data_IF_947777794807
#
_entry.id   IF_947777794807
#
_cell.length_a   1.000
_cell.length_b   1.000
_cell.length_c   1.000
_cell.angle_alpha   90.00
_cell.angle_beta   90.00
_cell.angle_gamma   90.00
#
_symmetry.space_group_name_H-M   'P 1'
#
loop_
_entity.id
_entity.type
_entity.pdbx_description
1 polymer ?
#
# COMPACT_ATOMS: atom_id res chain seq x y z
N UNK A 1 -0.29 7.94 21.07
CA UNK A 1 0.77 6.86 20.52
C UNK A 1 1.81 7.42 19.83
N UNK A 2 2.64 6.96 19.46
CA UNK A 2 3.39 7.57 18.31
C UNK A 2 3.89 6.14 17.43
N UNK A 3 3.44 6.43 16.01
CA UNK A 3 3.12 5.36 14.92
C UNK A 3 3.74 5.68 14.36
N UNK A 4 4.79 4.43 13.76
CA UNK A 4 5.68 4.70 12.67
C UNK A 4 4.78 3.69 11.54
N UNK A 5 3.87 4.24 10.42
CA UNK A 5 3.63 4.23 9.66
C UNK A 5 4.46 3.74 8.33
N UNK A 6 4.56 2.75 7.82
CA UNK A 6 5.48 2.18 6.60
C UNK A 6 4.33 1.77 5.10
N UNK A 7 5.07 2.01 4.49
CA UNK A 7 4.79 1.69 2.80
C UNK A 7 5.88 1.85 2.04
N UNK A 8 5.31 1.18 1.13
CA UNK A 8 6.33 1.49 -0.18
C UNK A 8 5.78 2.31 -1.50
N UNK A 9 4.60 2.96 -0.65
CA UNK A 9 4.06 4.09 -1.50
C UNK A 9 2.89 4.80 -0.63
N UNK A 10 3.55 6.64 -0.80
CA UNK A 10 1.65 7.56 -0.63
C UNK A 10 2.05 8.53 -1.28
N UNK A 11 0.69 8.72 -1.38
CA UNK A 11 0.77 10.35 -2.49
C UNK A 11 1.19 11.50 -1.25
N UNK A 12 2.00 12.65 -2.29
CA UNK A 12 1.86 12.89 -3.39
C UNK A 12 3.41 12.32 -3.63
N UNK A 13 4.06 11.56 -3.15
CA UNK A 13 5.39 11.18 -3.29
C UNK A 13 5.78 9.99 -4.60
N UNK A 14 4.78 9.31 -4.34
CA UNK A 14 4.70 7.61 -5.07
C UNK A 14 3.21 7.54 -5.50
N UNK A 15 2.88 6.97 -6.46
CA UNK A 15 1.71 6.45 -6.83
C UNK A 15 1.45 4.74 -8.06
N UNK A 16 0.96 3.48 -7.27
CA UNK A 16 0.73 2.89 -8.21
C UNK A 16 -0.72 2.33 -8.11
N UNK A 17 -1.00 2.68 -6.94
CA UNK A 17 -2.12 1.66 -6.41
C UNK A 17 -3.20 2.29 -5.09
N UNK A 18 -4.11 1.79 -4.73
CA UNK A 18 -4.81 2.33 -3.64
C UNK A 18 -4.03 2.38 -2.19
N UNK A 19 -2.86 1.79 -2.08
CA UNK A 19 -1.89 1.42 -1.06
C UNK A 19 -1.51 2.97 -0.52
N UNK A 20 -1.30 3.76 -2.02
CA UNK A 20 -0.66 5.04 -1.49
C UNK A 20 -1.66 6.08 -1.01
N UNK A 21 -2.97 5.49 -1.87
CA UNK A 21 -4.25 6.78 -1.25
C UNK A 21 -4.24 6.68 0.27
N UNK A 22 -4.13 4.98 0.64
CA UNK A 22 -4.67 4.83 1.92
C UNK A 22 -3.37 5.45 3.00
N UNK A 23 -2.48 4.94 2.36
CA UNK A 23 -1.10 5.29 3.77
C UNK A 23 -1.17 6.84 4.23
N UNK A 24 -1.28 7.90 3.05
CA UNK A 24 -1.46 8.96 3.00
C UNK A 24 -2.53 9.28 3.84
N UNK A 25 -3.76 9.16 3.56
CA UNK A 25 -4.76 9.48 4.29
C UNK A 25 -4.83 9.01 5.71
N UNK A 26 -5.00 8.02 5.95
CA UNK A 26 -4.87 7.42 7.18
C UNK A 26 -3.87 7.82 8.09
N UNK A 27 -2.56 7.80 7.62
CA UNK A 27 -1.41 8.79 8.16
C UNK A 27 -2.04 10.30 8.78
N UNK A 28 -2.56 10.64 8.26
CA UNK A 28 -3.45 12.33 8.74
C UNK A 28 -4.71 11.87 9.66
N UNK A 29 -5.72 11.08 8.83
CA UNK A 29 -6.50 10.38 9.93
C UNK A 29 -5.99 10.46 11.21
N UNK A 30 -5.13 9.68 11.67
CA UNK A 30 -4.33 9.22 12.78
C UNK A 30 -3.85 10.10 13.60
N UNK A 31 -2.78 11.56 12.61
CA UNK A 31 -2.68 12.89 13.13
C UNK A 31 -3.78 13.72 13.61
N UNK A 32 -4.78 13.79 12.90
CA UNK A 32 -5.87 14.12 13.22
C UNK A 32 -6.44 13.73 14.70
N UNK A 33 -6.39 12.92 14.67
CA UNK A 33 -7.15 12.18 15.70
C UNK A 33 -6.06 12.33 17.23
N UNK A 34 -5.20 12.80 17.20
CA UNK A 34 -3.71 13.17 18.24
C UNK A 34 -2.94 12.14 18.35
N UNK A 35 -2.70 11.32 17.42
CA UNK A 35 -1.50 10.82 17.28
C UNK A 35 -0.24 11.03 16.73
N UNK A 36 0.80 11.04 17.27
CA UNK A 36 1.81 11.21 16.37
C UNK A 36 2.62 10.03 15.35
N UNK A 37 2.43 10.48 14.11
CA UNK A 37 2.84 9.75 12.76
C UNK A 37 3.79 10.17 12.20
N UNK A 38 4.83 9.19 12.31
CA UNK A 38 6.07 9.23 10.93
C UNK A 38 5.39 8.03 10.00
N UNK A 39 5.47 8.78 9.17
CA UNK A 39 5.01 7.97 7.69
C UNK A 39 6.72 7.65 7.05
N UNK A 40 7.42 6.47 6.94
CA UNK A 40 8.63 6.07 5.97
C UNK A 40 8.33 5.42 4.97
N UNK A 41 8.45 5.94 3.66
CA UNK A 41 8.58 5.85 2.11
C UNK A 41 10.33 5.31 1.80
N UNK A 42 10.18 4.30 0.74
CA UNK A 42 11.45 4.94 -0.10
C UNK A 42 11.32 5.79 -1.03
N UNK A 43 12.46 6.51 -1.25
CA UNK A 43 12.98 7.69 -2.09
C UNK A 43 12.66 7.40 -3.47
N UNK A 44 11.43 7.61 -3.95
CA UNK A 44 11.64 7.39 -5.25
C UNK A 44 12.00 8.86 -6.25
N UNK A 45 13.08 9.23 -6.36
CA UNK A 45 13.49 10.85 -6.98
C UNK A 45 12.45 10.85 -8.48
N UNK A 46 12.79 9.49 -9.21
CA UNK A 46 12.08 9.93 -10.23
C UNK A 46 10.45 10.32 -10.51
N UNK A 47 9.88 9.42 -9.39
CA UNK A 47 8.51 9.72 -9.01
C UNK A 47 7.48 11.02 -8.64
N UNK A 48 9.24 11.61 -8.17
CA UNK A 48 8.49 13.51 -7.03
C UNK A 48 7.69 13.98 -8.46
N UNK A 49 6.62 14.71 -8.03
CA UNK A 49 6.44 15.98 -9.00
C UNK A 49 7.20 17.27 -8.90
N UNK A 50 7.40 17.70 -10.14
CA UNK A 50 8.54 19.19 -9.98
C UNK A 50 8.09 19.64 -9.05
N UNK A 51 9.39 20.61 -8.40
CA UNK A 51 9.83 21.38 -7.45
C UNK A 51 9.55 20.67 -5.90
N UNK A 52 9.12 19.20 -6.26
CA UNK A 52 8.60 18.43 -4.86
C UNK A 52 9.67 18.99 -3.80
N UNK A 53 11.23 18.79 -3.84
CA UNK A 53 12.26 19.09 -2.83
C UNK A 53 11.44 20.28 -2.20
N UNK A 54 11.59 21.68 -2.30
CA UNK A 54 10.97 22.88 -2.25
C UNK A 54 9.59 22.66 -1.71
N UNK A 55 8.70 22.24 -2.10
CA UNK A 55 7.53 22.19 -1.82
C UNK A 55 6.94 21.28 -0.64
N UNK A 56 8.21 19.93 -0.29
CA UNK A 56 7.85 19.21 0.96
C UNK A 56 8.70 19.34 1.90
N UNK A 57 10.03 20.30 1.81
CA UNK A 57 11.07 20.77 2.60
C UNK A 57 12.03 19.06 2.64
N UNK A 58 12.17 18.70 1.22
CA UNK A 58 13.02 17.68 1.48
C UNK A 58 14.40 17.77 2.02
N UNK A 59 14.83 17.34 3.03
CA UNK A 59 16.41 17.55 3.45
C UNK A 59 16.69 16.36 4.27
N UNK A 60 18.02 16.04 3.94
CA UNK A 60 18.69 15.11 5.08
C UNK A 60 18.53 15.26 6.53
N UNK A 61 18.73 14.20 7.00
CA UNK A 61 18.69 14.13 8.61
C UNK A 61 18.92 12.83 9.15
N UNK A 62 19.17 12.82 10.32
CA UNK A 62 19.85 11.76 10.77
C UNK A 62 21.39 11.37 10.37
N UNK A 63 22.00 9.94 10.97
CA UNK A 63 22.95 9.68 10.64
C UNK A 63 23.07 8.72 9.15
N UNK A 64 23.62 8.38 8.49
CA UNK A 64 23.71 7.60 7.54
C UNK A 64 24.11 6.40 7.62
N UNK A 65 23.59 5.28 7.41
CA UNK A 65 24.01 3.62 8.12
C UNK A 65 24.15 2.88 6.62
N UNK A 66 24.71 1.61 7.38
CA UNK A 66 25.38 0.74 6.37
C UNK A 66 24.38 -0.40 6.94
N UNK A 67 23.68 -1.25 5.74
CA UNK A 67 23.27 -2.49 6.51
C UNK A 67 23.29 -3.54 6.02
N UNK A 68 23.38 -5.14 6.58
CA UNK A 68 23.10 -6.25 5.63
C UNK A 68 22.21 -6.79 4.82
N UNK A 69 22.38 -6.93 3.03
CA UNK A 69 21.43 -7.46 2.29
C UNK A 69 22.32 -8.87 2.04
N UNK A 70 22.16 -10.51 2.45
CA UNK A 70 22.74 -11.11 2.30
C UNK A 70 24.67 -10.77 2.51
N UNK A 71 25.32 -11.46 1.99
CA UNK A 71 26.74 -10.73 2.15
C UNK A 71 26.98 -9.43 1.47
N UNK A 72 26.11 -9.30 1.07
CA UNK A 72 26.95 -7.10 0.80
C UNK A 72 26.33 -6.41 2.27
N UNK A 73 27.01 -5.45 2.00
CA UNK A 73 26.57 -4.08 3.18
C UNK A 73 26.08 -3.00 2.11
N UNK A 74 24.78 -2.95 2.15
CA UNK A 74 24.44 -1.80 1.62
C UNK A 74 24.54 0.01 2.45
N UNK A 75 24.63 0.69 1.78
CA UNK A 75 25.07 2.17 2.49
C UNK A 75 23.66 2.91 2.14
N UNK A 76 23.18 3.97 3.18
CA UNK A 76 21.61 4.32 2.94
C UNK A 76 21.78 5.69 3.67
N UNK A 77 20.92 6.42 3.49
CA UNK A 77 20.59 7.74 4.25
C UNK A 77 18.98 7.78 4.74
N UNK A 78 18.76 8.82 5.06
CA UNK A 78 17.40 9.14 5.65
C UNK A 78 17.06 10.93 4.92
N UNK A 79 16.16 10.84 4.57
CA UNK A 79 15.62 12.82 4.12
C UNK A 79 13.96 12.62 4.82
N UNK A 80 13.86 13.46 5.52
CA UNK A 80 12.80 14.62 5.93
C UNK A 80 12.37 14.78 5.17
N UNK A 81 10.60 14.68 5.13
CA UNK A 81 10.10 15.45 4.59
C UNK A 81 8.42 15.80 5.02
N UNK A 82 7.88 16.86 4.71
CA UNK A 82 6.24 16.83 5.12
C UNK A 82 4.94 16.66 4.72
N UNK A 83 3.83 15.61 4.92
CA UNK A 83 2.78 15.44 4.13
C UNK A 83 2.34 16.91 4.15
N UNK A 84 1.94 16.83 2.79
CA UNK A 84 1.07 18.04 2.43
C UNK A 84 -0.50 18.10 3.19
N UNK A 85 -0.48 19.46 3.63
CA UNK A 85 -1.79 19.78 4.70
C UNK A 85 -2.09 18.39 5.66
N UNK A 86 -1.11 18.54 6.36
CA UNK A 86 -1.14 17.42 7.70
C UNK A 86 0.56 18.12 8.58
N UNK A 87 0.09 17.69 9.89
CA UNK A 87 1.68 17.45 10.76
C UNK A 87 2.20 16.43 10.82
N UNK A 88 2.05 15.13 9.78
CA UNK A 88 2.27 13.98 9.26
C UNK A 88 3.94 14.48 9.05
N UNK A 89 5.02 13.89 9.54
CA UNK A 89 6.34 14.01 9.40
C UNK A 89 6.09 12.34 8.23
N UNK A 90 7.35 12.37 7.05
CA UNK A 90 7.36 11.62 6.06
C UNK A 90 9.41 11.76 6.76
N UNK A 91 9.39 10.30 6.05
CA UNK A 91 10.94 10.14 5.97
C UNK A 91 11.04 8.87 4.98
N UNK A 92 12.40 9.77 4.07
CA UNK A 92 12.72 8.94 2.65
C UNK A 92 13.18 7.91 3.03
N UNK A 93 13.62 6.91 2.73
CA UNK A 93 14.68 6.08 2.68
C UNK A 93 15.46 5.82 1.39
N UNK A 94 16.42 6.91 1.21
CA UNK A 94 17.49 7.23 0.24
C UNK A 94 18.62 5.98 0.08
N UNK A 95 18.40 5.39 -1.45
CA UNK A 95 19.22 4.50 -1.73
C UNK A 95 19.13 4.55 -3.03
N UNK A 96 19.91 5.13 -4.04
CA UNK A 96 19.85 5.72 -5.35
C UNK A 96 19.75 4.57 -6.24
N UNK A 97 20.51 3.16 -5.95
CA UNK A 97 20.94 2.07 -6.74
C UNK A 97 19.45 1.25 -6.44
N UNK A 98 18.75 1.35 -5.67
CA UNK A 98 17.62 0.78 -5.26
C UNK A 98 16.27 1.66 -6.02
N UNK A 99 16.46 2.85 -5.76
CA UNK A 99 15.41 3.19 -5.72
C UNK A 99 15.35 4.70 -6.59
N UNK A 100 16.43 4.84 -7.23
CA UNK A 100 16.51 6.19 -8.73
C UNK A 100 15.99 5.28 -9.70
N UNK A 101 14.45 5.11 -9.77
CA UNK A 101 13.88 4.24 -11.08
C UNK A 101 12.94 4.41 -11.41
N UNK A 102 12.38 4.32 -12.72
CA UNK A 102 11.11 5.21 -13.07
C UNK A 102 9.68 4.58 -12.84
N UNK A 103 10.04 3.53 -12.02
CA UNK A 103 8.80 3.01 -11.23
C UNK A 103 8.96 2.65 -10.15
N UNK A 104 8.26 1.89 -9.06
CA UNK A 104 8.51 0.94 -7.92
C UNK A 104 8.96 -0.08 -7.59
N UNK A 105 8.59 -1.16 -9.05
CA UNK A 105 8.45 -2.58 -8.57
C UNK A 105 8.86 -3.16 -10.28
N UNK A 106 8.49 -2.59 -11.33
CA UNK A 106 8.42 -3.04 -12.68
C UNK A 106 9.13 -1.92 -14.04
N UNK A 107 10.02 -2.47 -14.63
CA UNK A 107 10.01 -1.60 -16.24
C UNK A 107 9.40 -2.02 -16.92
N UNK A 108 8.56 -1.74 -18.19
CA UNK A 108 8.17 -2.07 -18.83
C UNK A 108 6.81 -3.63 -18.67
N UNK A 109 6.51 -3.32 -17.40
CA UNK A 109 5.63 -4.81 -17.17
C UNK A 109 6.42 -5.72 -16.30
N UNK A 110 7.93 -5.65 -16.92
CA UNK A 110 8.58 -6.71 -16.27
C UNK A 110 9.05 -6.24 -14.56
N UNK A 111 8.84 -7.12 -13.86
CA UNK A 111 9.64 -6.69 -12.50
C UNK A 111 11.04 -7.10 -12.27
N UNK A 112 11.13 -5.82 -11.45
CA UNK A 112 12.89 -5.81 -11.15
C UNK A 112 13.26 -7.15 -10.66
N UNK A 113 14.27 -7.85 -11.09
CA UNK A 113 14.72 -8.78 -10.84
C UNK A 113 15.73 -8.97 -9.43
N UNK A 114 16.06 -7.56 -8.87
CA UNK A 114 16.24 -7.41 -7.31
C UNK A 114 15.07 -6.99 -6.68
N UNK A 115 13.74 -7.74 -7.04
CA UNK A 115 12.96 -6.54 -5.74
C UNK A 115 12.93 -6.97 -4.38
N UNK A 116 13.58 -8.35 -4.50
CA UNK A 116 13.48 -9.22 -2.69
C UNK A 116 14.61 -8.18 -2.08
N UNK A 117 15.76 -7.69 -2.74
CA UNK A 117 17.24 -7.32 -1.80
C UNK A 117 16.51 -5.90 -1.71
N UNK A 118 15.63 -5.06 -2.62
CA UNK A 118 15.46 -3.46 -2.52
C UNK A 118 14.19 -4.14 -1.32
N UNK A 119 13.28 -4.70 -1.12
CA UNK A 119 12.61 -4.75 0.08
C UNK A 119 12.74 -4.99 0.99
N UNK A 120 13.99 -6.31 1.04
CA UNK A 120 14.72 -6.37 2.41
C UNK A 120 15.40 -5.17 3.13
N UNK A 121 16.16 -4.35 2.12
CA UNK A 121 17.25 -3.49 2.18
C UNK A 121 15.93 -1.95 3.33
N UNK A 122 14.52 -1.73 2.85
CA UNK A 122 13.63 -1.29 3.15
C UNK A 122 13.24 -1.56 4.00
N UNK A 123 13.27 -3.19 4.68
CA UNK A 123 12.70 -3.59 5.51
C UNK A 123 13.64 -2.87 6.89
N UNK A 124 14.89 -3.33 6.52
CA UNK A 124 16.30 -3.35 7.45
C UNK A 124 16.23 -1.79 7.71
N UNK A 125 16.29 -0.64 7.11
CA UNK A 125 16.53 0.72 7.14
C UNK A 125 15.21 0.68 8.10
N UNK A 126 13.54 0.40 7.79
CA UNK A 126 13.11 1.19 9.03
C UNK A 126 13.49 0.77 10.04
N UNK A 127 13.99 -0.80 10.81
CA UNK A 127 14.61 -0.99 11.81
C UNK A 127 15.77 0.03 12.53
N UNK A 128 16.52 0.63 11.15
CA UNK A 128 17.20 1.72 12.10
C UNK A 128 16.87 3.32 12.29
N UNK A 129 15.67 3.72 11.28
CA UNK A 129 14.40 4.61 11.57
C UNK A 129 14.29 4.23 12.95
N UNK A 130 13.85 3.18 13.60
CA UNK A 130 13.42 2.51 15.13
C UNK A 130 14.18 2.95 15.97
N UNK A 131 15.49 3.14 15.92
CA UNK A 131 17.20 3.38 16.79
C UNK A 131 17.37 4.70 16.62
N UNK A 132 17.44 5.15 15.59
CA UNK A 132 17.97 6.77 15.41
C UNK A 132 16.52 7.67 15.54
N UNK A 133 15.39 7.45 15.54
CA UNK A 133 13.99 8.42 15.70
C UNK A 133 12.93 8.12 16.86
N UNK A 134 13.29 6.85 17.22
CA UNK A 134 12.05 6.07 18.04
C UNK A 134 12.44 6.71 19.81
N UNK A 135 11.42 5.91 20.73
CA UNK A 135 10.73 5.25 20.39
C UNK A 135 9.77 5.17 19.94
N UNK A 136 8.66 4.09 19.32
CA UNK A 136 7.54 3.98 18.88
C UNK A 136 6.64 2.99 19.65
N UNK A 137 5.28 3.00 19.72
CA UNK A 137 4.33 2.11 19.82
C UNK A 137 3.88 1.47 19.36
N UNK A 138 3.34 1.74 17.94
CA UNK A 138 3.48 0.97 16.72
C UNK A 138 4.04 0.96 16.03
N UNK A 139 4.41 -0.39 15.32
CA UNK A 139 5.04 0.05 13.71
C UNK A 139 3.96 -0.70 12.71
N UNK A 140 3.02 0.09 11.76
CA UNK A 140 2.66 -0.32 10.61
C UNK A 140 3.36 -0.94 9.41
N UNK A 141 3.30 -2.15 9.17
CA UNK A 141 3.76 -2.67 7.97
C UNK A 141 2.34 -2.58 7.10
N UNK A 142 2.48 -2.15 5.77
CA UNK A 142 1.23 -2.44 4.25
C UNK A 142 1.84 -3.13 3.28
N UNK A 143 1.30 -4.38 3.28
CA UNK A 143 1.57 -4.89 1.65
C UNK A 143 3.06 -5.63 1.95
N UNK A 144 3.32 -6.72 0.35
CA UNK A 144 4.36 -7.61 0.53
C UNK A 144 6.15 -6.89 0.94
N UNK A 145 5.83 -5.00 0.15
CA UNK A 145 6.95 -4.90 0.51
C UNK A 145 8.08 -4.07 1.98
N UNK A 146 6.99 -4.01 2.95
CA UNK A 146 7.19 -4.72 4.62
C UNK A 146 6.85 -5.49 5.35
N UNK A 147 6.42 -6.62 4.57
CA UNK A 147 6.09 -7.89 5.11
C UNK A 147 7.05 -8.27 6.08
N UNK A 148 8.61 -7.99 5.98
CA UNK A 148 9.94 -8.60 6.20
C UNK A 148 9.86 -8.09 7.82
N UNK A 149 8.97 -7.07 7.69
CA UNK A 149 9.48 -6.07 8.82
C UNK A 149 8.99 -6.65 10.35
N UNK A 150 8.04 -7.26 10.70
CA UNK A 150 7.61 -7.73 11.61
C UNK A 150 8.19 -8.96 12.02
N UNK A 151 8.85 -9.64 11.01
CA UNK A 151 10.05 -10.65 11.67
C UNK A 151 11.18 -10.48 11.98
N UNK A 152 11.59 -9.35 11.22
CA UNK A 152 12.72 -8.35 11.91
C UNK A 152 12.89 -7.77 13.23
N UNK A 153 11.62 -7.44 13.81
CA UNK A 153 11.70 -6.91 14.58
C UNK A 153 10.99 -7.77 15.83
N UNK A 154 10.80 -8.58 15.25
CA UNK A 154 10.10 -9.85 16.48
C UNK A 154 11.63 -10.65 16.60
N UNK A 155 12.37 -11.24 16.20
CA UNK A 155 13.09 -12.06 15.45
C UNK A 155 14.75 -11.27 16.23
N UNK A 156 14.98 -9.94 15.42
CA UNK A 156 16.15 -9.60 16.23
C UNK A 156 15.84 -8.41 17.04
N UNK A 157 15.31 -7.29 16.32
CA UNK A 157 15.32 -5.98 17.15
C UNK A 157 14.55 -6.08 18.92
N UNK A 158 13.90 -6.40 19.05
CA UNK A 158 13.48 -6.60 20.53
C UNK A 158 14.25 -7.14 21.42
N UNK A 159 15.01 -8.26 21.23
CA UNK A 159 16.38 -8.44 21.52
C UNK A 159 17.22 -7.82 21.95
N UNK A 160 17.61 -6.80 21.11
CA UNK A 160 18.54 -5.92 21.19
C UNK A 160 18.34 -4.54 21.84
N UNK A 161 16.85 -4.19 21.70
CA UNK A 161 16.60 -2.77 22.59
C UNK A 161 15.01 -2.76 23.53
N UNK A 162 15.41 -2.23 24.36
CA UNK A 162 14.28 -2.37 25.41
C UNK A 162 12.74 -1.79 25.40
N UNK A 163 13.44 -0.67 24.65
CA UNK A 163 12.41 0.34 23.84
C UNK A 163 11.23 -0.34 22.61
N UNK A 164 11.87 -0.75 21.88
CA UNK A 164 11.50 -1.86 20.78
C UNK A 164 10.72 -3.31 21.02
N UNK A 165 11.38 -3.77 22.38
CA UNK A 165 10.61 -4.81 22.85
C UNK A 165 8.93 -4.45 23.47
N UNK A 166 8.69 -3.54 23.74
CA UNK A 166 7.28 -2.59 23.87
C UNK A 166 6.40 -2.48 22.68
N UNK A 167 6.93 -2.44 21.42
CA UNK A 167 6.45 -1.83 20.13
C UNK A 167 5.38 -2.79 19.58
N UNK A 168 4.01 -2.66 19.59
CA UNK A 168 3.13 -3.69 18.62
C UNK A 168 4.01 -3.36 17.39
N UNK A 169 3.32 -4.29 16.15
CA UNK A 169 3.54 -4.71 14.84
C UNK A 169 1.99 -4.85 14.78
N UNK A 170 1.41 -4.24 13.39
CA UNK A 170 0.52 -3.99 12.70
C UNK A 170 0.85 -4.15 11.15
N UNK A 171 0.44 -5.45 10.21
CA UNK A 171 0.50 -5.81 9.07
C UNK A 171 -0.80 -5.85 8.81
N UNK A 172 -1.24 -4.85 7.30
CA UNK A 172 -1.87 -4.52 6.72
C UNK A 172 -1.77 -5.26 4.87
N UNK A 173 -2.91 -6.23 5.16
CA UNK A 173 -2.91 -6.42 3.77
C UNK A 173 -3.99 -5.75 2.91
N UNK A 174 -3.68 -5.12 1.50
CA UNK A 174 -4.26 -4.04 0.44
C UNK A 174 -5.05 -5.27 -0.53
N UNK A 175 -3.23 -6.15 -0.94
CA UNK A 175 -4.19 -6.87 -2.30
C UNK A 175 -3.34 -8.29 -1.63
N UNK A 176 -4.24 -9.64 -1.65
CA UNK A 176 -3.35 -10.74 -1.90
C UNK A 176 -3.05 -11.68 -3.12
N UNK A 177 -2.95 -10.61 -4.01
CA UNK A 177 -2.61 -11.39 -5.46
C UNK A 177 -1.20 -11.33 -5.61
N UNK A 178 -0.67 -9.70 -4.65
CA UNK A 178 0.86 -9.29 -4.88
C UNK A 178 1.35 -9.75 -3.28
N UNK A 179 2.03 -11.14 -3.64
CA UNK A 179 2.72 -11.32 -2.46
C UNK A 179 4.13 -11.66 -1.85
N UNK A 180 4.90 -10.93 -2.83
CA UNK A 180 6.26 -10.53 -2.89
C UNK A 180 6.97 -12.08 -2.83
N UNK A 181 6.59 -13.39 -3.69
CA UNK A 181 7.25 -14.55 -4.15
C UNK A 181 8.73 -14.13 -4.93
N UNK A 182 9.63 -15.21 -4.24
CA UNK A 182 10.94 -15.06 -4.77
C UNK A 182 11.46 -16.20 -4.42
N UNK A 183 13.06 -16.62 -4.78
CA UNK A 183 13.90 -17.40 -4.84
C UNK A 183 13.93 -18.13 -3.88
N UNK A 184 13.95 -19.12 -2.99
CA UNK A 184 14.18 -20.06 -1.81
C UNK A 184 15.99 -19.26 -1.57
N UNK A 185 16.74 -18.99 -1.97
CA UNK A 185 17.87 -18.54 -2.04
C UNK A 185 18.09 -16.96 -1.70
N UNK A 186 17.05 -16.62 -1.95
CA UNK A 186 16.47 -15.02 -1.58
C UNK A 186 16.28 -15.06 -0.01
N UNK A 187 16.48 -15.88 0.74
CA UNK A 187 16.50 -16.21 2.10
C UNK A 187 17.90 -16.00 2.72
N UNK A 188 18.74 -16.15 1.81
CA UNK A 188 19.94 -15.14 2.20
C UNK A 188 19.88 -13.63 2.36
N UNK A 189 18.93 -13.35 1.58
CA UNK A 189 19.34 -12.05 1.44
C UNK A 189 18.71 -11.17 2.78
N UNK A 190 17.58 -11.86 3.32
CA UNK A 190 16.69 -11.28 4.52
C UNK A 190 17.96 -11.01 5.99
N UNK A 191 19.13 -12.13 5.88
CA UNK A 191 19.99 -12.14 7.41
C UNK A 191 19.61 -12.94 7.87
N UNK A 192 18.40 -13.58 7.95
CA UNK A 192 17.80 -14.60 8.83
C UNK A 192 18.23 -15.72 9.13
N UNK A 193 18.03 -16.32 10.14
CA UNK A 193 18.27 -18.16 10.28
C UNK A 193 17.53 -18.99 9.05
N UNK A 194 18.28 -19.51 8.78
CA UNK A 194 17.34 -20.75 7.77
C UNK A 194 16.76 -21.76 8.87
N UNK A 195 16.48 -21.46 9.43
CA UNK A 195 15.09 -21.99 10.36
C UNK A 195 13.69 -21.52 10.48
N UNK A 196 13.93 -20.57 10.00
CA UNK A 196 12.31 -19.89 9.99
C UNK A 196 11.96 -20.19 8.21
N UNK A 197 12.95 -20.17 7.11
CA UNK A 197 12.63 -20.82 5.86
C UNK A 197 11.81 -22.11 6.01
N UNK A 198 10.80 -22.50 6.91
CA UNK A 198 9.81 -23.42 6.76
C UNK A 198 7.93 -23.23 6.52
N UNK A 199 7.63 -23.76 5.98
CA UNK A 199 5.89 -23.80 5.82
C UNK A 199 5.03 -23.71 6.41
N UNK A 200 5.59 -23.05 7.88
CA UNK A 200 4.79 -22.65 9.30
C UNK A 200 5.01 -20.60 9.05
N UNK A 201 5.79 -20.48 8.35
CA UNK A 201 6.63 -19.11 8.87
C UNK A 201 6.80 -18.81 7.14
N UNK A 202 8.65 -18.49 6.64
CA UNK A 202 8.48 -17.91 5.98
C UNK A 202 8.70 -18.15 4.37
N UNK A 203 8.60 -19.29 3.88
CA UNK A 203 8.44 -20.80 3.10
C UNK A 203 6.93 -20.81 2.44
N UNK A 204 6.78 -20.80 1.23
CA UNK A 204 5.28 -21.32 0.56
C UNK A 204 5.61 -21.60 -0.90
N UNK A 205 5.66 -22.97 -0.96
CA UNK A 205 5.67 -23.64 -2.24
C UNK A 205 7.12 -23.61 -3.21
N UNK A 206 7.93 -23.78 -1.94
CA UNK A 206 9.45 -23.65 -2.29
C UNK A 206 10.10 -22.65 -3.04
N UNK A 207 9.38 -21.04 -2.76
CA UNK A 207 9.08 -19.62 -2.62
C UNK A 207 9.80 -18.98 -1.10
N UNK A 208 10.12 -17.95 -1.30
CA UNK A 208 10.36 -17.10 0.18
C UNK A 208 8.81 -16.76 -0.23
N UNK A 209 8.43 -16.14 0.53
CA UNK A 209 7.23 -15.29 0.69
C UNK A 209 6.96 -14.21 1.85
N UNK A 210 7.22 -13.10 0.89
CA UNK A 210 7.05 -12.18 1.96
C UNK A 210 5.96 -11.74 2.67
N UNK A 211 4.81 -11.48 1.90
CA UNK A 211 3.19 -11.21 2.49
C UNK A 211 3.24 -11.98 3.72
N UNK A 212 3.48 -13.51 3.37
CA UNK A 212 3.38 -14.55 4.56
C UNK A 212 4.04 -14.37 5.69
N UNK A 213 4.99 -13.74 5.40
CA UNK A 213 5.65 -13.51 6.67
C UNK A 213 5.32 -12.34 7.79
N UNK A 214 4.58 -11.47 6.95
CA UNK A 214 3.99 -10.63 7.40
C UNK A 214 2.92 -10.83 8.22
N UNK A 215 2.00 -11.72 7.71
CA UNK A 215 0.95 -12.32 8.55
C UNK A 215 1.68 -12.89 9.54
N UNK A 216 2.56 -13.83 9.53
CA UNK A 216 2.76 -14.92 10.77
C UNK A 216 3.41 -14.28 11.57
N UNK A 217 4.58 -13.28 11.52
CA UNK A 217 4.81 -12.59 12.72
C UNK A 217 4.76 -11.46 13.38
N UNK A 218 3.40 -10.70 12.51
CA UNK A 218 2.81 -9.78 13.48
C UNK A 218 2.58 -9.87 14.66
N UNK A 219 1.84 -9.06 15.51
CA UNK A 219 0.89 -8.85 16.32
C UNK A 219 -0.46 -8.88 15.99
N UNK A 220 -1.06 -7.88 15.11
CA UNK A 220 -2.10 -7.51 14.59
C UNK A 220 -1.97 -8.25 12.84
N UNK A 221 -3.17 -8.31 12.07
CA UNK A 221 -3.08 -8.55 10.97
C UNK A 221 -4.68 -7.83 10.46
N UNK A 222 -4.50 -6.84 9.59
CA UNK A 222 -5.67 -6.25 9.33
C UNK A 222 -5.61 -6.39 7.45
N UNK A 223 -7.32 -6.11 7.34
CA UNK A 223 -7.58 -5.64 5.82
C UNK A 223 -8.51 -5.01 5.27
N UNK A 224 -8.76 -4.88 4.52
CA UNK A 224 -9.44 -3.49 4.01
C UNK A 224 -11.13 -3.66 3.93
N UNK A 225 -11.44 -4.75 4.22
CA UNK A 225 -12.85 -4.85 4.83
C UNK A 225 -13.17 -5.89 5.55
N UNK A 226 -14.13 -6.12 6.47
CA UNK A 226 -14.43 -6.69 7.48
C UNK A 226 -15.13 -8.41 6.21
N UNK A 227 -15.58 -8.10 5.78
CA UNK A 227 -16.11 -8.83 4.71
C UNK A 227 -14.80 -9.83 4.03
N UNK A 228 -14.03 -8.91 3.45
CA UNK A 228 -12.55 -9.27 2.62
C UNK A 228 -11.70 -10.40 3.58
N UNK A 229 -11.63 -9.67 5.11
CA UNK A 229 -11.39 -10.28 6.43
C UNK A 229 -11.78 -11.81 6.46
N UNK A 230 -13.18 -12.22 6.14
CA UNK A 230 -13.68 -13.70 6.20
C UNK A 230 -13.15 -14.16 5.12
N UNK A 231 -13.40 -13.27 3.63
CA UNK A 231 -13.43 -14.42 2.54
C UNK A 231 -12.26 -15.20 2.47
N UNK A 232 -10.58 -14.31 2.58
CA UNK A 232 -9.64 -14.35 2.69
C UNK A 232 -9.03 -15.84 3.36
N UNK A 233 -9.78 -16.42 4.51
CA UNK A 233 -9.18 -17.19 5.07
C UNK A 233 -9.59 -18.37 4.17
N UNK A 234 -10.36 -18.45 3.22
CA UNK A 234 -10.86 -19.78 2.34
C UNK A 234 -10.20 -19.80 1.28
N UNK A 235 -9.76 -21.68 1.19
CA UNK A 235 -9.19 -21.34 -0.41
C UNK A 235 -9.25 -20.83 -1.38
N UNK A 236 -10.92 -20.49 -1.53
CA UNK A 236 -10.66 -19.68 -3.11
C UNK A 236 -10.65 -18.39 -2.93
N UNK A 237 -10.34 -17.35 -2.06
CA UNK A 237 -10.23 -16.34 -2.37
C UNK A 237 -8.83 -15.96 -1.23
N UNK A 238 -8.27 -17.11 -0.87
CA UNK A 238 -6.80 -16.74 0.00
C UNK A 238 -5.81 -16.67 -0.57
N UNK A 239 -5.92 -17.02 -1.41
CA UNK A 239 -4.64 -17.33 -2.93
C UNK A 239 -3.31 -18.16 -2.60
N UNK A 240 -3.72 -19.17 -1.49
CA UNK A 240 -3.13 -20.25 -0.84
C UNK A 240 -2.58 -19.67 0.41
N UNK A 241 -2.49 -18.49 0.90
CA UNK A 241 -2.16 -18.18 2.57
C UNK A 241 -3.40 -18.08 3.16
N UNK A 242 -4.42 -18.61 3.27
CA UNK A 242 -5.75 -19.39 3.91
C UNK A 242 -5.50 -19.84 5.12
N UNK A 243 -4.65 -20.99 5.19
CA UNK A 243 -4.08 -21.55 6.36
C UNK A 243 -2.98 -20.25 7.48
N UNK A 244 -2.59 -19.97 6.29
CA UNK A 244 -1.51 -18.50 7.41
C UNK A 244 -2.36 -17.31 7.71
N UNK A 245 -3.40 -17.42 7.52
CA UNK A 245 -4.85 -16.18 7.38
C UNK A 245 -5.57 -16.68 8.67
N UNK A 246 -6.41 -18.03 8.36
CA UNK A 246 -7.64 -18.69 9.53
C UNK A 246 -6.76 -19.28 10.61
N UNK A 247 -5.18 -19.22 10.77
CA UNK A 247 -4.72 -19.64 11.65
C UNK A 247 -4.62 -18.19 13.17
N UNK A 248 -4.69 -16.88 12.43
CA UNK A 248 -4.99 -16.06 12.93
C UNK A 248 -5.87 -15.81 13.80
N UNK A 249 -6.70 -16.47 14.00
CA UNK A 249 -8.21 -15.77 15.11
C UNK A 249 -8.32 -14.80 15.34
N UNK A 250 -8.65 -13.71 16.19
CA UNK A 250 -9.19 -13.18 16.30
C UNK A 250 -8.08 -11.78 16.32
N UNK A 251 -7.00 -11.91 16.02
CA UNK A 251 -5.63 -11.05 15.74
C UNK A 251 -5.84 -11.08 14.02
N UNK A 252 -6.61 -11.43 13.39
CA UNK A 252 -6.81 -11.29 12.19
C UNK A 252 -8.47 -9.87 11.83
N UNK A 253 -8.21 -8.61 11.82
CA UNK A 253 -9.37 -7.66 11.63
C UNK A 253 -9.40 -7.46 10.15
N UNK A 254 -10.79 -6.99 10.23
CA UNK A 254 -10.90 -6.40 8.54
C UNK A 254 -11.68 -4.75 8.65
N UNK A 255 -10.64 -3.76 8.72
CA UNK A 255 -11.23 -2.73 8.85
C UNK A 255 -11.18 -1.53 7.01
N UNK A 256 -12.82 -1.29 7.07
CA UNK A 256 -12.96 -0.82 5.81
C UNK A 256 -12.57 0.28 5.45
N UNK A 257 -11.76 0.82 4.01
CA UNK A 257 -11.30 1.88 3.96
C UNK A 257 -11.92 3.23 3.84
N UNK A 258 -11.81 4.05 4.53
CA UNK A 258 -11.92 5.56 3.85
C UNK A 258 -11.92 6.13 1.99
N UNK A 259 -12.44 7.31 2.24
CA UNK A 259 -12.20 7.86 0.96
C UNK A 259 -12.09 9.15 1.40
N UNK A 260 -10.94 9.71 0.34
CA UNK A 260 -10.48 11.19 0.92
C UNK A 260 -11.93 12.53 0.13
N UNK A 261 -12.48 12.95 1.06
CA UNK A 261 -13.57 13.66 0.84
C UNK A 261 -12.85 14.94 0.32
N UNK A 262 -11.83 15.38 0.84
CA UNK A 262 -11.65 16.91 0.22
C UNK A 262 -11.21 16.92 -1.08
N UNK A 263 -11.06 15.34 -1.69
CA UNK A 263 -10.97 15.18 -3.47
C UNK A 263 -12.13 14.80 -3.80
N UNK A 264 -13.00 13.77 -3.33
CA UNK A 264 -14.09 13.17 -3.79
C UNK A 264 -15.27 13.70 -3.47
N UNK A 265 -15.59 15.86 -3.89
CA UNK A 265 -16.40 16.54 -3.32
C UNK A 265 -17.70 16.29 -4.17
N UNK A 266 -18.40 16.44 -4.34
CA UNK A 266 -19.46 16.57 -5.29
C UNK A 266 -19.67 18.06 -5.39
N UNK A 267 -19.95 18.93 -4.39
CA UNK A 267 -19.72 20.17 -4.30
C UNK A 267 -18.83 21.17 -4.22
N UNK A 268 -17.89 20.60 -4.73
CA UNK A 268 -16.65 21.16 -4.81
C UNK A 268 -15.71 21.06 -5.72
N UNK A 269 -15.83 19.31 -6.77
CA UNK A 269 -15.19 19.02 -7.65
C UNK A 269 -15.23 19.82 -9.08
N UNK A 270 -13.99 20.40 -9.48
CA UNK A 270 -14.14 20.88 -10.59
C UNK A 270 -14.13 20.80 -11.60
N UNK A 271 -13.95 18.96 -11.68
CA UNK A 271 -13.77 18.07 -12.85
C UNK A 271 -15.23 17.52 -13.11
N UNK A 272 -16.53 17.81 -12.72
CA UNK A 272 -18.12 17.69 -12.95
C UNK A 272 -18.53 19.14 -13.74
N UNK A 273 -19.30 18.91 -14.63
CA UNK A 273 -20.28 20.10 -14.95
C UNK A 273 -20.47 21.03 -14.04
N UNK A 274 -21.61 20.30 -13.22
CA UNK A 274 -22.57 21.33 -12.37
C UNK A 274 -21.97 20.50 -10.91
N UNK A 275 -21.59 20.93 -9.76
CA UNK A 275 -21.76 20.80 -8.43
C UNK A 275 -23.32 20.31 -7.29
N UNK A 276 -23.17 19.53 -7.01
CA UNK A 276 -24.12 19.01 -6.36
C UNK A 276 -23.91 18.09 -5.12
N UNK A 277 -25.43 18.72 -4.14
CA UNK A 277 -25.43 17.94 -2.84
C UNK A 277 -26.44 16.69 -2.85
N UNK A 278 -27.16 16.44 -1.83
CA UNK A 278 -27.89 15.20 -1.71
C UNK A 278 -29.61 15.84 -1.83
N UNK A 279 -29.34 17.20 -1.94
CA UNK A 279 -31.05 17.96 -2.00
C UNK A 279 -31.09 17.87 -3.87
N UNK A 280 -29.89 18.43 -4.74
CA UNK A 280 -29.83 19.03 -6.02
C UNK A 280 -29.51 17.85 -6.63
N UNK A 281 -29.28 16.64 -6.40
CA UNK A 281 -29.18 15.40 -7.10
C UNK A 281 -29.48 14.81 -8.22
N UNK A 282 -30.23 14.99 -8.38
CA UNK A 282 -31.43 14.50 -9.66
C UNK A 282 -30.99 15.78 -10.42
N UNK A 283 -31.63 16.80 -10.41
CA UNK A 283 -31.31 17.61 -11.54
C UNK A 283 -30.31 18.24 -11.90
N UNK A 284 -28.90 17.88 -10.72
CA UNK A 284 -27.46 18.49 -11.32
C UNK A 284 -26.93 17.48 -11.71
N UNK A 285 -27.09 16.21 -11.70
CA UNK A 285 -26.62 15.40 -12.00
C UNK A 285 -27.16 14.56 -13.46
N UNK A 286 -28.24 15.57 -13.72
CA UNK A 286 -29.25 15.02 -15.06
C UNK A 286 -28.21 16.39 -16.38
N UNK A 287 -27.45 17.33 -15.28
CA UNK A 287 -26.88 17.96 -16.66
C UNK A 287 -25.39 17.28 -16.58
N UNK A 288 -24.54 16.84 -15.34
CA UNK A 288 -23.29 16.21 -15.24
C UNK A 288 -23.24 14.51 -16.76
N UNK A 289 -25.02 14.20 -16.70
CA UNK A 289 -25.13 12.84 -17.39
C UNK A 289 -24.52 13.48 -18.98
N UNK A 290 -26.14 14.59 -19.19
CA UNK A 290 -25.70 14.93 -20.23
C UNK A 290 -23.85 15.16 -20.69
N UNK A 291 -23.45 16.23 -19.82
CA UNK A 291 -22.38 16.72 -20.59
C UNK A 291 -20.81 15.23 -21.08
N UNK A 292 -21.48 14.37 -19.82
CA UNK A 292 -20.73 13.15 -20.08
C UNK A 292 -20.99 12.83 -21.80
N UNK A 293 -22.28 11.89 -21.94
CA UNK A 293 -23.05 11.79 -22.73
C UNK A 293 -21.93 12.27 -23.95
N UNK A 294 -21.81 13.51 -24.13
CA UNK A 294 -21.58 15.13 -25.01
C UNK A 294 -20.18 14.83 -25.26
N UNK A 295 -19.44 14.85 -24.11
CA UNK A 295 -18.12 14.23 -24.13
C UNK A 295 -17.29 13.04 -24.62
N UNK A 296 -18.25 11.71 -24.49
CA UNK A 296 -18.15 10.77 -25.02
C UNK A 296 -18.50 10.39 -26.59
N UNK A 297 -19.49 11.14 -27.34
CA UNK A 297 -20.11 10.74 -28.27
C UNK A 297 -21.29 10.49 -28.30
N UNK A 298 -22.02 9.95 -26.83
CA UNK A 298 -23.45 9.06 -27.20
C UNK A 298 -24.35 10.06 -27.21
N UNK A 299 -25.46 9.12 -28.05
CA UNK A 299 -26.55 9.97 -27.92
C UNK A 299 -26.71 10.72 -26.34
N UNK A 300 -27.53 11.80 -26.51
CA UNK A 300 -27.77 12.50 -25.11
C UNK A 300 -29.55 12.32 -24.83
N UNK A 301 -29.43 11.14 -24.09
CA UNK A 301 -30.68 10.67 -23.63
C UNK A 301 -30.98 10.41 -22.19
N UNK A 302 -32.24 11.51 -21.72
CA UNK A 302 -31.93 11.65 -20.32
C UNK A 302 -32.81 10.23 -19.94
N UNK A 303 -33.31 10.01 -19.85
CA UNK A 303 -34.28 8.71 -19.78
C UNK A 303 -33.31 7.18 -19.71
N UNK A 304 -32.49 7.12 -20.42
CA UNK A 304 -31.45 6.14 -21.05
C UNK A 304 -30.36 5.68 -19.78
N UNK A 305 -30.18 4.74 -19.00
CA UNK A 305 -29.20 4.29 -18.37
C UNK A 305 -27.94 4.67 -18.60
N UNK A 306 -26.64 5.11 -17.79
CA UNK A 306 -25.42 5.14 -18.09
C UNK A 306 -24.84 4.03 -17.11
N UNK A 307 -24.08 2.87 -17.56
CA UNK A 307 -23.54 2.23 -16.90
C UNK A 307 -22.26 2.37 -16.51
N UNK A 308 -21.30 2.36 -15.96
CA UNK A 308 -20.08 3.15 -16.01
C UNK A 308 -18.98 1.42 -15.29
N UNK A 309 -18.19 1.39 -15.67
CA UNK A 309 -17.04 0.55 -14.93
C UNK A 309 -15.36 1.35 -15.40
N UNK A 310 -15.06 1.57 -14.57
CA UNK A 310 -14.19 2.20 -14.05
C UNK A 310 -12.60 1.21 -13.08
N UNK A 311 -12.18 0.93 -13.99
CA UNK A 311 -11.16 -0.16 -13.42
C UNK A 311 -9.43 -0.28 -14.50
N UNK A 312 -8.57 -0.70 -13.24
CA UNK A 312 -7.67 -1.14 -13.96
C UNK A 312 -7.93 -3.07 -14.80
N UNK A 313 -7.32 -2.88 -16.13
CA UNK A 313 -8.22 -4.14 -17.24
C UNK A 313 -7.25 -5.25 -16.67
N UNK A 314 -7.79 -6.43 -14.98
CA UNK A 314 -7.54 -7.27 -14.83
C UNK A 314 -8.19 -7.90 -14.93
N UNK A 315 -8.22 -9.55 -14.80
CA UNK A 315 -9.40 -10.57 -14.53
C UNK A 315 -9.96 -10.86 -13.16
N UNK A 316 -9.30 -10.19 -12.10
CA UNK A 316 -9.93 -9.48 -10.75
C UNK A 316 -11.20 -8.35 -11.10
N UNK A 317 -11.23 -8.20 -12.53
CA UNK A 317 -12.16 -6.70 -12.18
C UNK A 317 -13.37 -7.59 -13.23
N UNK A 318 -13.13 -8.70 -13.76
CA UNK A 318 -14.68 -9.12 -14.29
C UNK A 318 -14.98 -8.87 -15.77
N UNK A 319 -13.85 -7.91 -16.77
CA UNK A 319 -13.65 -7.68 -18.04
C UNK A 319 -13.90 -8.89 -18.62
N UNK A 320 -14.02 -10.21 -18.15
CA UNK A 320 -14.48 -11.72 -19.20
C UNK A 320 -15.92 -11.22 -19.16
N UNK A 321 -16.18 -11.24 -17.98
CA UNK A 321 -18.35 -11.67 -17.42
C UNK A 321 -18.37 -10.49 -18.23
N UNK A 322 -17.99 -9.61 -18.09
CA UNK A 322 -18.66 -8.16 -19.48
C UNK A 322 -18.50 -8.27 -20.86
N UNK A 323 -17.86 -9.13 -21.25
CA UNK A 323 -17.33 -9.71 -22.47
C UNK A 323 -18.72 -10.58 -22.50
N UNK A 324 -18.79 -11.90 -21.78
CA UNK A 324 -19.68 -12.47 -21.97
C UNK A 324 -21.31 -12.25 -21.64
N UNK A 325 -21.40 -10.97 -21.09
CA UNK A 325 -22.65 -10.72 -21.03
C UNK A 325 -23.44 -9.56 -21.79
N UNK A 326 -22.11 -9.41 -22.94
CA UNK A 326 -22.03 -8.29 -24.00
C UNK A 326 -23.76 -7.75 -24.75
N UNK A 327 -23.78 -8.98 -25.51
CA UNK A 327 -24.88 -9.04 -25.89
C UNK A 327 -26.31 -8.53 -25.68
N UNK A 328 -26.21 -9.39 -24.19
CA UNK A 328 -27.47 -9.33 -23.64
C UNK A 328 -27.38 -8.03 -22.85
N UNK A 329 -26.20 -7.32 -22.66
CA UNK A 329 -26.17 -5.92 -22.51
C UNK A 329 -26.56 -5.14 -22.98
N UNK A 330 -25.86 -4.78 -24.64
CA UNK A 330 -26.48 -4.20 -25.65
C UNK A 330 -27.82 -3.93 -26.06
N UNK A 331 -28.58 -5.38 -25.56
CA UNK A 331 -29.94 -5.41 -26.13
C UNK A 331 -31.04 -4.40 -25.15
N UNK A 332 -30.47 -3.90 -23.96
CA UNK A 332 -30.73 -3.16 -23.70
C UNK A 332 -30.74 -1.65 -23.77
N UNK A 333 -32.00 -0.85 -23.40
CA UNK A 333 -32.05 0.59 -23.55
C UNK A 333 -30.77 1.34 -22.46
N UNK A 334 -29.86 0.47 -22.25
CA UNK A 334 -28.82 1.75 -21.53
C UNK A 334 -27.45 1.83 -22.64
N UNK A 335 -26.61 2.85 -22.41
CA UNK A 335 -25.37 3.24 -22.45
C UNK A 335 -24.31 2.55 -21.41
N UNK A 336 -22.83 2.50 -22.20
CA UNK A 336 -22.06 1.52 -21.43
C UNK A 336 -20.53 2.30 -21.42
N UNK A 337 -19.78 2.75 -19.97
CA UNK A 337 -19.23 3.74 -20.64
C UNK A 337 -17.52 2.83 -19.75
#
# INVERSE_FOLDING_TARGET
>A
MKILMTASEAVPFAKTGGLADVASALSRALDQAGHEVLLVLPHYPQLLPHGARQRFQIEPIGEEFTLPVGPRKSKGSFLSAKLPNSNVKVLLVDQPDYFDRPSPYVFENIPYEDNCERFVFFSRAIVEVMKQFGPYDIVHANDWQTGLLPALIDIEARKQSADIQRTGTVFTIHNLAFQGRFWHWDMVLTGLDWKYFNWKQMEFFGDLNLLKTGIVFADMVTTVSPTYAREIQSPDFGWGLDPALSGRGDSLVGILNGVDTDIWHPENDRFIKCNFNAETVEEKKAICKADLQKTLGLPEKPDVPIVAMISRMSQQKGFDLLKKAGDRLLNNDAQFV
#
